data_IF_348977251604
#
_entry.id   IF_348977251604
#
_cell.length_a   1.000
_cell.length_b   1.000
_cell.length_c   1.000
_cell.angle_alpha   90.00
_cell.angle_beta   90.00
_cell.angle_gamma   90.00
#
_symmetry.space_group_name_H-M   'P 1'
#
loop_
_entity.id
_entity.type
_entity.pdbx_description
1 polymer ?
#
# COMPACT_ATOMS: atom_id res chain seq x y z
N UNK A 1 14.49 -81.58 -16.62
CA UNK A 1 14.02 -80.01 -17.07
C UNK A 1 12.55 -80.21 -16.45
N UNK A 2 11.82 -81.41 -16.40
CA UNK A 2 10.09 -81.04 -16.00
C UNK A 2 10.30 -81.00 -14.34
N UNK A 3 11.04 -81.18 -13.55
CA UNK A 3 11.16 -81.06 -11.94
C UNK A 3 11.64 -79.60 -11.53
N UNK A 4 12.53 -78.93 -11.92
CA UNK A 4 13.15 -77.52 -11.95
C UNK A 4 11.52 -76.58 -12.28
N UNK A 5 10.74 -76.76 -13.55
CA UNK A 5 10.03 -75.97 -13.69
C UNK A 5 8.60 -75.86 -12.89
N UNK A 6 8.43 -76.88 -12.63
CA UNK A 6 7.30 -76.54 -11.07
C UNK A 6 8.11 -76.14 -10.03
N UNK A 7 8.86 -76.29 -9.80
CA UNK A 7 9.73 -75.93 -8.47
C UNK A 7 9.87 -74.24 -8.37
N UNK A 8 10.16 -73.57 -9.64
CA UNK A 8 10.29 -72.37 -9.94
C UNK A 8 8.60 -71.52 -9.44
N UNK A 9 8.05 -72.64 -10.32
CA UNK A 9 6.29 -72.06 -10.21
C UNK A 9 5.89 -72.28 -8.78
N UNK A 10 6.15 -73.16 -7.94
CA UNK A 10 5.50 -73.21 -6.50
C UNK A 10 6.29 -72.15 -5.80
N UNK A 11 7.45 -72.05 -6.13
CA UNK A 11 8.30 -70.88 -5.13
C UNK A 11 7.80 -69.15 -5.61
N UNK A 12 7.67 -69.21 -6.57
CA UNK A 12 6.25 -68.30 -6.97
C UNK A 12 5.01 -67.58 -6.22
N UNK A 13 4.60 -68.98 -6.64
CA UNK A 13 3.13 -68.59 -5.81
C UNK A 13 3.45 -68.38 -4.43
N UNK A 14 4.32 -69.07 -3.72
CA UNK A 14 4.71 -68.51 -2.27
C UNK A 14 4.90 -67.59 -1.66
N UNK A 15 6.07 -66.62 -2.74
CA UNK A 15 6.15 -65.47 -2.74
C UNK A 15 5.13 -64.62 -3.11
N UNK A 16 4.40 -64.80 -3.57
CA UNK A 16 3.43 -63.89 -4.20
C UNK A 16 2.27 -64.24 -3.15
N UNK A 17 1.98 -65.16 -2.81
CA UNK A 17 1.39 -65.24 -1.12
C UNK A 17 1.33 -64.78 -0.46
N UNK A 18 2.96 -64.98 -0.19
CA UNK A 18 3.43 -63.83 1.09
C UNK A 18 3.47 -62.67 0.97
N UNK A 19 3.59 -61.59 -0.28
CA UNK A 19 3.08 -60.72 -0.74
C UNK A 19 1.73 -59.95 -0.12
N UNK A 20 1.06 -60.89 -0.97
CA UNK A 20 -0.69 -60.75 -1.02
C UNK A 20 -1.27 -60.57 1.15
N UNK A 21 -0.22 -61.67 1.38
CA UNK A 21 -0.74 -61.76 2.92
C UNK A 21 0.13 -60.82 4.01
N UNK A 22 1.22 -59.72 3.13
CA UNK A 22 2.01 -58.96 4.02
C UNK A 22 1.17 -57.42 4.26
N UNK A 23 1.53 -57.31 5.57
CA UNK A 23 1.49 -55.57 5.58
C UNK A 23 1.23 -54.79 4.54
N UNK A 24 2.06 -55.06 3.26
CA UNK A 24 2.09 -54.12 2.13
C UNK A 24 1.15 -54.00 1.53
N UNK A 25 1.06 -55.85 0.64
CA UNK A 25 -0.30 -56.63 0.47
C UNK A 25 -1.55 -55.84 1.01
N UNK A 26 -2.22 -55.88 2.59
CA UNK A 26 -3.06 -56.01 3.01
C UNK A 26 -2.97 -54.06 2.84
N UNK A 27 -2.31 -53.06 2.89
CA UNK A 27 -2.39 -52.20 2.52
C UNK A 27 -2.41 -51.32 1.00
N UNK A 28 -1.81 -52.70 0.21
CA UNK A 28 -1.85 -52.06 -0.83
C UNK A 28 -3.55 -52.09 -1.88
N UNK A 29 -4.33 -53.57 -1.23
CA UNK A 29 -5.77 -54.04 -1.20
C UNK A 29 -6.64 -52.86 -0.83
N UNK A 30 -6.19 -52.39 0.86
CA UNK A 30 -7.04 -51.44 0.83
C UNK A 30 -7.37 -49.81 0.09
N UNK A 31 -6.26 -49.81 -0.57
CA UNK A 31 -5.96 -48.48 -1.14
C UNK A 31 -6.91 -49.07 -2.50
N UNK A 32 -6.78 -50.06 -3.56
CA UNK A 32 -7.32 -50.52 -4.32
C UNK A 32 -8.86 -50.65 -4.44
N UNK A 33 -9.46 -50.72 -2.98
CA UNK A 33 -10.49 -50.51 -2.58
C UNK A 33 -11.42 -49.48 -2.68
N UNK A 34 -10.22 -48.67 -2.06
CA UNK A 34 -10.56 -47.56 -1.75
C UNK A 34 -10.82 -46.26 -2.72
N UNK A 35 -9.79 -46.83 -3.78
CA UNK A 35 -9.92 -45.98 -5.23
C UNK A 35 -11.23 -46.25 -5.81
N UNK A 36 -11.68 -47.50 -6.10
CA UNK A 36 -12.45 -48.27 -6.49
C UNK A 36 -14.36 -47.97 -5.92
N UNK A 37 -14.34 -47.63 -4.47
CA UNK A 37 -15.08 -46.94 -3.66
C UNK A 37 -15.26 -45.36 -4.22
N UNK A 38 -13.90 -44.90 -4.53
CA UNK A 38 -14.40 -43.67 -4.72
C UNK A 38 -14.88 -43.16 -6.19
N UNK A 39 -14.25 -44.15 -6.82
CA UNK A 39 -14.78 -43.99 -8.32
C UNK A 39 -16.08 -44.50 -8.42
N UNK A 40 -16.96 -45.14 -7.70
CA UNK A 40 -18.01 -46.23 -7.73
C UNK A 40 -19.02 -44.78 -7.49
N UNK A 41 -19.20 -44.03 -5.96
CA UNK A 41 -19.12 -42.66 -5.40
C UNK A 41 -18.96 -41.72 -6.47
N UNK A 42 -18.05 -41.56 -7.08
CA UNK A 42 -18.27 -40.40 -8.65
C UNK A 42 -19.42 -41.03 -9.46
N UNK A 43 -19.02 -42.14 -10.04
CA UNK A 43 -20.33 -42.33 -10.91
C UNK A 43 -21.60 -42.42 -10.42
N UNK A 44 -21.93 -42.71 -9.34
CA UNK A 44 -23.02 -42.81 -8.64
C UNK A 44 -23.68 -41.03 -8.99
N UNK A 45 -22.68 -39.99 -8.17
CA UNK A 45 -23.15 -39.11 -8.22
C UNK A 45 -23.30 -38.49 -9.69
N UNK A 46 -22.21 -38.67 -10.37
CA UNK A 46 -22.72 -38.37 -11.67
C UNK A 46 -23.85 -38.22 -12.71
N UNK A 47 -24.28 -40.04 -12.48
CA UNK A 47 -25.32 -40.02 -12.85
C UNK A 47 -26.92 -39.60 -12.47
N UNK A 48 -26.90 -39.57 -10.96
CA UNK A 48 -28.04 -39.73 -10.19
C UNK A 48 -28.38 -37.98 -10.26
N UNK A 49 -26.82 -37.15 -10.17
CA UNK A 49 -26.87 -36.10 -9.08
C UNK A 49 -26.10 -34.78 -10.29
N UNK A 50 -26.07 -35.17 -11.26
CA UNK A 50 -25.22 -34.29 -11.89
C UNK A 50 -25.93 -32.77 -12.60
N UNK A 51 -27.08 -33.34 -12.56
CA UNK A 51 -28.53 -32.56 -13.58
C UNK A 51 -28.54 -31.20 -12.18
N UNK A 52 -28.60 -31.74 -10.47
CA UNK A 52 -28.44 -30.99 -9.38
C UNK A 52 -27.59 -30.06 -9.20
N UNK A 53 -26.24 -30.73 -9.61
CA UNK A 53 -24.86 -29.99 -9.34
C UNK A 53 -24.65 -28.96 -10.67
N UNK A 54 -25.36 -28.97 -11.46
CA UNK A 54 -25.23 -28.41 -12.85
C UNK A 54 -26.27 -27.01 -12.68
N UNK A 55 -27.44 -27.40 -12.15
CA UNK A 55 -28.46 -26.31 -11.84
C UNK A 55 -28.14 -25.47 -10.47
N UNK A 56 -27.75 -25.87 -9.69
CA UNK A 56 -26.66 -25.20 -8.34
C UNK A 56 -25.82 -24.45 -8.77
N UNK A 57 -24.74 -24.88 -9.92
CA UNK A 57 -23.91 -24.16 -10.46
C UNK A 57 -24.00 -22.86 -11.39
N UNK A 58 -25.50 -22.96 -11.53
CA UNK A 58 -26.01 -21.74 -12.63
C UNK A 58 -26.45 -20.98 -11.42
N UNK A 59 -27.34 -21.63 -10.06
CA UNK A 59 -27.88 -20.35 -9.57
C UNK A 59 -26.87 -20.02 -8.68
N UNK A 60 -25.91 -20.17 -8.00
CA UNK A 60 -24.50 -19.51 -7.65
C UNK A 60 -24.00 -18.62 -8.52
N UNK A 61 -23.91 -19.09 -9.79
CA UNK A 61 -23.04 -18.03 -10.50
C UNK A 61 -23.82 -16.44 -10.62
N UNK A 62 -25.77 -16.69 -10.95
CA UNK A 62 -26.46 -15.98 -11.35
C UNK A 62 -26.36 -15.30 -9.89
N UNK A 63 -26.50 -15.53 -8.73
CA UNK A 63 -26.46 -15.33 -7.35
C UNK A 63 -25.58 -14.28 -7.17
N UNK A 64 -24.26 -14.95 -7.59
CA UNK A 64 -23.11 -14.39 -7.67
C UNK A 64 -23.04 -13.27 -8.41
N UNK A 65 -22.84 -12.87 -9.75
CA UNK A 65 -23.81 -12.02 -10.47
C UNK A 65 -24.19 -10.72 -9.93
N UNK A 66 -25.58 -11.26 -9.09
CA UNK A 66 -26.30 -10.49 -9.09
C UNK A 66 -25.87 -9.35 -7.80
N UNK A 67 -24.82 -10.47 -6.62
CA UNK A 67 -24.01 -9.25 -5.78
C UNK A 67 -23.05 -8.95 -6.38
N UNK A 68 -22.48 -8.83 -7.63
CA UNK A 68 -21.25 -8.52 -8.15
C UNK A 68 -21.46 -7.08 -8.77
N UNK A 69 -22.99 -6.99 -9.63
CA UNK A 69 -23.37 -5.71 -9.80
C UNK A 69 -24.07 -5.00 -9.32
N UNK A 70 -24.66 -5.46 -8.09
CA UNK A 70 -24.89 -4.32 -6.92
C UNK A 70 -23.74 -4.21 -6.47
N UNK A 71 -22.82 -4.71 -6.43
CA UNK A 71 -21.66 -3.95 -5.72
C UNK A 71 -20.95 -2.51 -5.98
N UNK A 72 -20.64 -1.63 -5.17
CA UNK A 72 -19.37 -0.65 -5.76
C UNK A 72 -18.43 -0.70 -6.35
N UNK A 73 -18.16 -1.55 -6.70
CA UNK A 73 -16.41 -2.19 -7.87
C UNK A 73 -16.72 -1.59 -9.27
N UNK A 74 -15.48 -1.76 -9.58
CA UNK A 74 -15.15 -1.12 -10.33
C UNK A 74 -15.22 -1.95 -11.28
N UNK A 75 -15.46 -1.95 -12.92
CA UNK A 75 -15.89 -3.29 -13.45
C UNK A 75 -15.15 -3.51 -14.10
N UNK A 76 -13.15 -3.39 -14.02
CA UNK A 76 -12.50 -4.73 -14.12
C UNK A 76 -12.19 -5.53 -12.93
N UNK A 77 -12.91 -5.50 -11.83
CA UNK A 77 -12.70 -5.80 -10.65
C UNK A 77 -14.34 -6.78 -10.80
N UNK A 78 -15.22 -6.51 -11.00
CA UNK A 78 -16.35 -6.96 -11.93
C UNK A 78 -15.98 -8.34 -12.62
N UNK A 79 -15.25 -8.15 -13.90
CA UNK A 79 -14.92 -9.02 -15.00
C UNK A 79 -14.34 -10.03 -14.24
N UNK A 80 -13.22 -9.72 -13.48
CA UNK A 80 -12.13 -10.63 -12.68
C UNK A 80 -13.05 -11.43 -11.36
N UNK A 81 -14.22 -11.24 -11.20
CA UNK A 81 -14.85 -11.74 -10.40
C UNK A 81 -15.88 -12.73 -11.19
N UNK A 82 -16.46 -12.29 -12.45
CA UNK A 82 -17.43 -13.02 -12.90
C UNK A 82 -16.73 -14.42 -13.95
N UNK A 83 -15.72 -14.11 -13.90
CA UNK A 83 -14.65 -15.79 -14.69
C UNK A 83 -14.38 -16.55 -13.63
N UNK A 84 -14.30 -16.33 -12.52
CA UNK A 84 -14.24 -16.81 -11.26
C UNK A 84 -15.13 -17.65 -10.52
N UNK A 85 -16.82 -16.80 -10.84
CA UNK A 85 -18.09 -17.09 -10.87
C UNK A 85 -18.32 -18.50 -11.82
N UNK A 86 -18.21 -17.89 -13.17
CA UNK A 86 -18.15 -18.64 -14.18
C UNK A 86 -17.40 -20.47 -14.01
N UNK A 87 -16.09 -20.15 -13.49
CA UNK A 87 -15.31 -21.24 -13.14
C UNK A 87 -15.61 -22.01 -12.11
N UNK A 88 -16.01 -21.16 -10.82
CA UNK A 88 -15.82 -21.91 -9.52
C UNK A 88 -17.07 -21.37 -8.60
N UNK A 89 -18.35 -21.25 -8.85
CA UNK A 89 -19.06 -20.46 -8.12
C UNK A 89 -19.58 -20.79 -6.98
N UNK A 90 -19.36 -21.35 -6.23
CA UNK A 90 -19.61 -21.84 -5.29
C UNK A 90 -18.33 -21.47 -3.86
N UNK A 91 -17.08 -21.77 -4.38
CA UNK A 91 -15.83 -21.32 -3.85
C UNK A 91 -15.54 -19.95 -3.97
N UNK A 92 -16.05 -19.05 -5.49
CA UNK A 92 -15.82 -17.80 -6.14
C UNK A 92 -16.28 -16.99 -4.80
N UNK A 93 -17.86 -17.26 -4.40
CA UNK A 93 -18.70 -16.38 -3.61
C UNK A 93 -18.01 -16.34 -2.34
N UNK A 94 -17.68 -17.63 -2.12
CA UNK A 94 -17.17 -17.66 -0.28
C UNK A 94 -16.29 -17.08 -0.56
N UNK A 95 -14.88 -16.75 -1.83
CA UNK A 95 -14.12 -16.37 -1.45
C UNK A 95 -14.12 -15.23 -2.14
N UNK A 96 -15.02 -14.31 -2.52
CA UNK A 96 -15.69 -13.23 -2.69
C UNK A 96 -15.76 -12.42 -1.78
N UNK A 97 -17.08 -13.58 -0.59
CA UNK A 97 -16.87 -12.53 0.61
C UNK A 97 -16.15 -12.62 1.33
N UNK A 98 -15.26 -13.73 1.44
CA UNK A 98 -13.64 -13.67 2.63
C UNK A 98 -13.51 -12.23 2.15
N UNK A 99 -12.58 -12.23 0.86
CA UNK A 99 -12.05 -10.66 0.94
C UNK A 99 -12.83 -9.66 0.26
N UNK A 100 -14.19 -9.69 1.11
CA UNK A 100 -14.72 -8.44 0.87
C UNK A 100 -15.09 -7.95 3.02
N UNK A 101 -15.14 -9.32 3.21
CA UNK A 101 -15.45 -9.06 4.97
C UNK A 101 -14.50 -8.64 5.70
N UNK A 102 -13.29 -8.57 5.54
CA UNK A 102 -12.08 -7.72 5.54
C UNK A 102 -12.14 -7.88 6.81
N UNK A 103 -12.42 -8.94 7.89
CA UNK A 103 -12.37 -8.90 9.50
C UNK A 103 -11.18 -8.07 10.20
N UNK A 104 -10.29 -8.47 10.17
CA UNK A 104 -9.01 -7.49 10.91
C UNK A 104 -9.01 -5.70 10.65
N UNK A 105 -9.30 -5.43 9.26
CA UNK A 105 -9.20 -4.25 8.24
C UNK A 105 -10.25 -3.28 8.80
N UNK A 106 -11.38 -4.13 8.95
CA UNK A 106 -12.41 -2.90 9.44
C UNK A 106 -12.41 -2.42 10.53
N UNK A 107 -12.21 -2.77 11.93
CA UNK A 107 -11.60 -2.61 12.57
C UNK A 107 -10.41 -1.22 13.05
N UNK A 108 -8.99 -1.55 12.23
CA UNK A 108 -8.47 -0.33 12.33
C UNK A 108 -9.10 0.71 10.90
N UNK A 109 -9.96 0.51 9.89
CA UNK A 109 -10.29 1.65 9.36
C UNK A 109 -11.26 2.16 10.12
N UNK A 110 -12.28 1.75 10.70
CA UNK A 110 -13.31 2.65 11.72
C UNK A 110 -12.09 3.43 12.91
N UNK A 111 -11.39 2.90 13.04
CA UNK A 111 -10.73 3.47 14.19
C UNK A 111 -9.92 5.00 13.13
N UNK A 112 -8.90 4.77 12.05
CA UNK A 112 -8.70 5.68 11.41
C UNK A 112 -10.25 6.82 11.20
N UNK A 113 -11.14 6.35 10.88
CA UNK A 113 -11.90 7.55 10.32
C UNK A 113 -12.35 8.28 11.65
N UNK A 114 -12.34 7.48 12.88
CA UNK A 114 -12.33 8.31 14.38
C UNK A 114 -11.73 8.97 14.40
N UNK A 115 -10.32 9.09 14.26
CA UNK A 115 -8.95 9.66 14.75
C UNK A 115 -9.28 10.86 13.62
N UNK A 116 -9.33 10.90 12.41
CA UNK A 116 -9.16 11.89 11.65
C UNK A 116 -10.65 13.11 12.01
N UNK A 117 -11.68 12.25 12.07
CA UNK A 117 -13.06 12.85 12.69
C UNK A 117 -12.47 13.94 14.25
N UNK A 118 -12.27 13.04 14.80
CA UNK A 118 -11.62 13.72 16.38
C UNK A 118 -10.73 15.12 16.03
N UNK A 119 -9.80 14.52 15.01
CA UNK A 119 -8.98 16.03 14.81
C UNK A 119 -9.07 16.80 13.31
N UNK A 120 -10.25 16.50 13.31
CA UNK A 120 -10.64 17.37 12.35
C UNK A 120 -10.77 19.16 12.27
N UNK A 121 -10.85 19.48 13.52
CA UNK A 121 -11.25 20.96 13.83
C UNK A 121 -9.81 21.88 14.07
N UNK A 122 -8.76 20.85 14.61
CA UNK A 122 -7.51 20.76 14.51
C UNK A 122 -6.46 21.69 13.77
N UNK A 123 -6.51 21.72 12.72
CA UNK A 123 -6.15 22.09 11.32
C UNK A 123 -7.04 22.97 10.56
N UNK A 124 -7.22 24.06 10.10
CA UNK A 124 -8.14 24.97 8.56
C UNK A 124 -7.28 25.79 8.16
N UNK A 125 -7.45 25.74 7.13
CA UNK A 125 -7.65 27.31 6.35
C UNK A 125 -7.63 28.35 6.93
N UNK A 126 -6.56 29.50 6.95
CA UNK A 126 -6.66 30.61 7.50
C UNK A 126 -7.85 31.93 6.95
N UNK A 127 -8.40 32.46 7.39
CA UNK A 127 -9.29 33.43 6.87
C UNK A 127 -8.82 33.92 5.78
N UNK A 128 -7.87 34.59 5.90
CA UNK A 128 -6.96 35.26 5.10
C UNK A 128 -6.28 34.78 3.66
N UNK A 129 -6.78 33.14 4.05
CA UNK A 129 -5.98 32.56 1.97
C UNK A 129 -7.37 32.23 1.91
N UNK A 130 -8.42 31.63 2.46
CA UNK A 130 -9.69 31.75 1.91
C UNK A 130 -9.97 32.96 0.68
N UNK A 131 -9.94 33.87 1.33
CA UNK A 131 -10.37 35.24 1.18
C UNK A 131 -9.29 35.19 -0.55
N UNK A 132 -8.07 35.02 -0.37
CA UNK A 132 -7.30 34.63 -1.22
C UNK A 132 -7.58 33.55 -2.46
N UNK A 133 -8.40 32.36 -1.75
CA UNK A 133 -8.61 31.34 -2.78
C UNK A 133 -9.99 32.24 -3.78
N UNK A 134 -10.60 32.88 -2.96
CA UNK A 134 -11.84 33.52 -4.08
C UNK A 134 -11.26 34.45 -5.17
N UNK A 135 -10.05 34.97 -4.53
CA UNK A 135 -9.50 35.41 -6.11
C UNK A 135 -8.86 34.65 -7.13
N UNK A 136 -8.89 33.57 -6.50
CA UNK A 136 -8.20 32.30 -7.48
C UNK A 136 -9.28 30.98 -7.69
N UNK A 137 -9.87 31.51 -9.14
CA UNK A 137 -11.17 30.38 -9.61
C UNK A 137 -10.65 29.33 -9.77
N UNK A 138 -9.20 28.97 -10.27
CA UNK A 138 -8.80 28.50 -11.22
C UNK A 138 -8.04 27.46 -10.13
N UNK A 139 -7.91 27.66 -8.90
CA UNK A 139 -7.63 26.48 -7.83
C UNK A 139 -8.64 26.50 -6.50
N UNK A 140 -9.92 27.48 -6.65
CA UNK A 140 -10.83 27.25 -5.52
C UNK A 140 -11.33 26.18 -5.77
N UNK A 141 -11.99 25.35 -6.80
CA UNK A 141 -12.18 24.22 -7.08
C UNK A 141 -11.18 22.91 -6.19
N UNK A 142 -9.74 23.18 -6.82
CA UNK A 142 -9.38 21.79 -6.01
C UNK A 142 -9.33 22.14 -4.52
N UNK A 143 -9.04 23.68 -3.75
CA UNK A 143 -8.77 23.16 -2.77
C UNK A 143 -9.99 23.30 -1.71
N UNK A 144 -11.57 23.42 -2.27
CA UNK A 144 -12.71 22.74 -1.30
C UNK A 144 -12.57 21.79 -1.75
N UNK A 145 -12.46 20.95 -2.52
CA UNK A 145 -12.73 19.28 -3.20
C UNK A 145 -11.80 18.69 -1.43
N UNK A 146 -10.39 19.19 -1.46
CA UNK A 146 -9.10 18.63 -1.15
C UNK A 146 -9.82 18.82 0.40
N UNK A 147 -10.52 19.78 0.57
CA UNK A 147 -10.74 20.27 2.03
C UNK A 147 -12.07 19.73 2.79
N UNK A 148 -12.81 19.17 1.71
CA UNK A 148 -14.22 18.43 1.91
C UNK A 148 -13.73 17.10 2.26
N UNK A 149 -13.45 16.07 1.10
CA UNK A 149 -12.51 14.92 1.31
C UNK A 149 -11.43 14.64 2.23
N UNK A 150 -10.56 15.38 2.58
CA UNK A 150 -10.01 14.68 3.59
C UNK A 150 -9.44 15.86 4.45
N UNK A 151 -10.60 17.02 5.35
CA UNK A 151 -9.95 17.83 5.85
C UNK A 151 -8.67 18.24 5.78
N UNK A 152 -8.17 18.40 4.49
CA UNK A 152 -6.71 19.17 4.34
C UNK A 152 -6.97 20.63 4.02
N UNK A 153 -6.08 21.64 5.08
CA UNK A 153 -6.54 23.26 5.01
C UNK A 153 -5.20 23.21 3.56
N UNK A 154 -5.66 24.65 3.20
CA UNK A 154 -4.77 25.05 2.10
C UNK A 154 -4.06 26.26 3.05
N UNK A 155 -2.61 26.50 2.31
CA UNK A 155 -1.59 26.99 3.09
C UNK A 155 -1.15 27.55 2.03
N UNK A 156 -0.86 29.63 2.23
CA UNK A 156 -0.04 30.58 1.57
C UNK A 156 1.29 30.64 2.27
N UNK A 157 1.97 31.22 1.40
CA UNK A 157 3.35 31.89 1.93
C UNK A 157 4.24 30.06 2.44
N UNK A 158 3.91 28.90 1.61
CA UNK A 158 4.86 27.89 2.30
C UNK A 158 5.92 27.96 1.13
N UNK A 159 7.24 27.63 1.33
CA UNK A 159 8.39 27.47 0.72
C UNK A 159 8.69 25.73 0.59
N UNK A 160 8.77 25.83 -0.42
CA UNK A 160 8.74 24.69 -1.19
C UNK A 160 10.26 24.38 -1.65
N UNK A 161 10.76 23.45 -1.74
CA UNK A 161 11.87 22.98 -2.83
C UNK A 161 12.30 21.51 -2.78
N UNK A 162 12.14 21.50 -4.46
CA UNK A 162 12.15 20.11 -5.04
C UNK A 162 13.26 19.97 -5.14
N UNK A 163 13.56 18.28 -5.13
CA UNK A 163 14.58 17.42 -5.19
C UNK A 163 14.77 16.51 -6.61
N UNK A 164 15.45 16.55 -7.42
CA UNK A 164 15.73 15.83 -8.02
C UNK A 164 16.10 14.11 -8.45
N UNK A 165 17.29 14.65 -7.17
CA UNK A 165 17.65 12.97 -7.10
C UNK A 165 17.46 12.85 -5.36
N UNK A 166 17.34 11.93 -4.96
CA UNK A 166 17.36 10.97 -3.79
C UNK A 166 18.41 11.51 -3.12
N UNK A 167 19.83 11.47 -3.76
CA UNK A 167 20.74 12.36 -2.76
C UNK A 167 21.02 13.75 -2.48
N UNK A 168 20.43 14.32 -3.37
CA UNK A 168 20.68 16.02 -2.87
C UNK A 168 19.17 16.03 -1.73
N UNK A 169 18.31 15.49 -1.57
CA UNK A 169 17.23 14.65 -0.50
C UNK A 169 17.99 14.22 1.01
N UNK A 170 18.98 13.35 0.70
CA UNK A 170 19.39 13.04 1.71
C UNK A 170 20.63 13.80 2.58
N UNK A 171 21.30 14.65 1.90
CA UNK A 171 22.00 15.91 2.17
C UNK A 171 21.75 16.79 3.51
N UNK A 172 20.68 17.27 2.74
CA UNK A 172 19.81 18.17 3.13
C UNK A 172 18.72 17.77 4.38
N UNK A 173 18.15 16.63 4.25
CA UNK A 173 17.60 16.01 5.19
C UNK A 173 18.38 15.86 6.26
N UNK A 174 20.00 15.52 6.14
CA UNK A 174 20.38 15.04 7.35
C UNK A 174 20.94 16.42 7.88
N UNK A 175 20.99 17.18 7.14
CA UNK A 175 21.01 18.71 8.16
C UNK A 175 20.04 19.11 8.95
N UNK A 176 18.89 18.61 8.10
CA UNK A 176 17.16 19.74 8.90
C UNK A 176 17.67 18.37 10.40
N UNK A 177 17.81 17.38 10.24
CA UNK A 177 17.71 16.22 11.45
C UNK A 177 18.87 16.72 12.75
N UNK A 178 19.65 17.24 12.16
CA UNK A 178 20.68 17.68 13.37
C UNK A 178 20.67 19.39 13.61
N UNK A 179 19.39 19.55 13.00
CA UNK A 179 18.98 20.89 13.99
C UNK A 179 17.32 20.98 14.42
N UNK A 180 16.94 19.42 14.44
CA UNK A 180 16.04 19.41 15.24
C UNK A 180 16.30 19.75 16.63
N UNK A 181 15.50 20.69 17.37
CA UNK A 181 15.08 20.94 18.61
C UNK A 181 13.94 19.83 19.76
N UNK A 182 12.90 19.85 19.18
CA UNK A 182 11.50 19.21 19.97
C UNK A 182 11.02 18.10 19.47
N UNK A 183 11.12 17.48 18.15
CA UNK A 183 10.62 16.41 17.55
C UNK A 183 10.53 16.27 16.16
N UNK A 184 10.88 14.99 16.22
CA UNK A 184 11.63 14.34 14.75
C UNK A 184 9.75 12.97 14.56
N UNK A 185 9.44 13.14 13.57
CA UNK A 185 8.31 12.15 13.44
C UNK A 185 8.62 11.72 11.90
N UNK A 186 8.80 10.58 11.36
CA UNK A 186 9.31 9.94 10.68
C UNK A 186 8.10 8.32 10.22
N UNK A 187 8.21 8.47 9.09
CA UNK A 187 7.35 6.84 8.52
C UNK A 187 7.74 7.14 7.07
N UNK A 188 7.93 5.50 6.57
CA UNK A 188 8.74 5.39 5.64
C UNK A 188 8.14 3.93 5.00
N UNK A 189 7.59 4.03 4.31
CA UNK A 189 7.46 2.43 3.23
C UNK A 189 8.72 1.56 3.65
N UNK A 190 9.68 1.94 2.87
CA UNK A 190 10.80 0.94 2.65
C UNK A 190 12.00 1.21 3.43
N UNK A 191 12.45 0.68 4.33
CA UNK A 191 13.39 0.76 5.17
C UNK A 191 14.10 -0.33 5.52
N UNK A 192 16.00 0.00 4.92
CA UNK A 192 16.82 -1.11 5.14
C UNK A 192 18.49 -0.77 5.33
N UNK A 193 18.79 -1.37 6.19
CA UNK A 193 20.34 -1.26 6.35
C UNK A 193 21.17 -1.22 5.32
N UNK A 194 21.92 -0.22 5.85
CA UNK A 194 22.72 0.75 4.76
C UNK A 194 23.46 1.86 5.54
N UNK A 195 24.17 2.97 4.30
CA UNK A 195 24.92 3.71 4.41
C UNK A 195 23.43 4.89 4.78
N UNK A 196 22.76 4.49 4.26
CA UNK A 196 21.94 6.01 3.96
C UNK A 196 21.33 6.12 5.39
N UNK A 197 20.33 5.00 5.66
CA UNK A 197 19.51 4.63 7.33
C UNK A 197 20.56 4.50 8.52
N UNK A 198 21.85 3.95 8.35
CA UNK A 198 23.03 3.95 9.17
C UNK A 198 23.26 5.45 9.89
N UNK A 199 23.31 6.34 8.88
CA UNK A 199 24.15 8.38 9.25
C UNK A 199 22.65 8.74 9.66
N UNK A 200 21.08 8.41 9.47
CA UNK A 200 19.91 9.01 10.04
C UNK A 200 19.70 8.62 11.24
N UNK A 201 19.99 7.17 11.35
CA UNK A 201 19.76 6.21 13.04
C UNK A 201 20.90 7.09 13.77
N UNK A 202 22.18 7.13 13.34
CA UNK A 202 22.94 8.01 14.34
C UNK A 202 22.45 9.47 14.50
N UNK A 203 22.46 10.25 14.17
CA UNK A 203 21.43 11.33 14.33
C UNK A 203 20.37 11.46 15.14
N UNK A 204 19.55 10.61 14.78
CA UNK A 204 18.01 10.28 15.46
C UNK A 204 18.51 9.44 17.04
N UNK A 205 19.55 8.75 16.96
CA UNK A 205 20.07 8.66 18.41
C UNK A 205 20.56 9.41 19.21
N UNK A 206 21.09 10.25 18.52
CA UNK A 206 21.89 11.58 19.42
C UNK A 206 20.57 12.62 19.86
N UNK A 207 19.62 12.88 19.03
CA UNK A 207 18.77 13.43 19.29
C UNK A 207 17.92 13.56 20.18
N UNK A 208 17.82 11.76 20.03
CA UNK A 208 16.77 11.37 21.25
C UNK A 208 17.87 11.03 23.05
N UNK A 209 18.49 11.60 22.52
CA UNK A 209 19.76 11.57 23.89
C UNK A 209 19.69 13.18 24.32
N UNK A 210 19.61 14.28 23.31
CA UNK A 210 19.51 15.57 23.81
C UNK A 210 18.15 15.98 24.52
N UNK A 211 16.85 14.75 24.06
CA UNK A 211 16.07 15.15 24.68
C UNK A 211 14.79 15.45 23.59
N UNK A 212 14.91 15.07 22.52
CA UNK A 212 14.15 15.36 21.41
C UNK A 212 13.19 14.09 21.46
N UNK A 213 12.17 14.61 21.08
CA UNK A 213 10.90 13.39 21.15
C UNK A 213 11.01 12.95 19.16
N UNK A 214 11.54 11.77 19.58
CA UNK A 214 11.87 10.66 17.88
C UNK A 214 10.93 9.54 18.35
N UNK A 215 9.69 9.80 17.33
CA UNK A 215 8.80 8.80 16.57
C UNK A 215 8.53 8.22 14.86
N UNK A 216 9.44 6.83 15.17
CA UNK A 216 9.49 6.17 13.66
C UNK A 216 8.70 5.36 13.20
N UNK A 217 7.65 5.05 12.48
CA UNK A 217 7.06 3.87 11.75
C UNK A 217 7.65 3.76 10.28
N UNK A 218 8.06 2.69 10.84
CA UNK A 218 7.98 1.47 9.10
C UNK A 218 6.90 0.43 8.84
N UNK A 219 6.74 0.53 7.32
CA UNK A 219 6.30 -1.15 6.74
C UNK A 219 6.60 -2.01 7.62
N UNK A 220 5.73 -3.44 8.24
CA UNK A 220 6.08 -4.64 8.54
C UNK A 220 7.05 -5.54 7.45
N UNK A 221 6.48 -5.32 6.29
CA UNK A 221 7.28 -5.75 5.34
C UNK A 221 8.81 -5.68 5.10
N UNK A 222 9.28 -4.73 5.67
CA UNK A 222 10.56 -4.30 6.21
C UNK A 222 11.09 -5.25 7.35
N UNK A 223 10.60 -5.63 7.96
CA UNK A 223 11.13 -6.73 9.18
C UNK A 223 11.20 -7.98 9.11
N UNK A 224 10.42 -8.35 7.87
CA UNK A 224 10.20 -9.72 6.82
C UNK A 224 11.45 -9.97 5.68
N UNK A 225 11.83 -8.72 5.32
CA UNK A 225 12.94 -8.61 3.95
C UNK A 225 14.13 -7.97 4.23
N UNK A 226 14.19 -6.98 5.19
CA UNK A 226 14.98 -6.02 4.67
C UNK A 226 15.70 -5.32 6.48
N UNK A 227 15.52 -5.55 7.46
CA UNK A 227 15.33 -5.57 8.78
C UNK A 227 15.42 -6.69 9.94
N UNK A 228 16.19 -6.73 10.87
CA UNK A 228 15.85 -7.77 11.73
C UNK A 228 14.32 -8.05 12.46
N UNK A 229 14.14 -9.07 12.59
CA UNK A 229 13.00 -9.03 13.54
C UNK A 229 13.07 -8.51 14.95
N UNK A 230 11.38 -7.32 15.20
CA UNK A 230 11.81 -7.16 15.93
C UNK A 230 12.81 -5.54 16.62
N UNK A 231 13.30 -5.13 15.02
CA UNK A 231 13.83 -3.82 14.97
C UNK A 231 13.60 -2.86 15.84
N UNK A 232 11.63 -2.72 15.61
CA UNK A 232 11.48 -1.89 16.67
C UNK A 232 11.72 -1.73 18.35
N UNK A 233 11.89 -2.88 18.32
CA UNK A 233 12.41 -3.17 20.30
C UNK A 233 14.20 -2.76 20.17
N UNK A 234 14.54 -2.93 18.93
CA UNK A 234 16.27 -2.18 18.90
C UNK A 234 16.28 -0.94 19.01
N UNK A 235 15.61 -0.20 18.52
CA UNK A 235 15.03 1.34 17.98
C UNK A 235 14.61 1.91 19.80
N UNK A 236 13.79 1.23 20.34
CA UNK A 236 13.47 1.96 21.58
C UNK A 236 14.57 2.12 22.68
N UNK A 237 15.38 1.00 22.67
CA UNK A 237 16.74 1.06 23.83
C UNK A 237 17.55 2.47 23.25
N UNK A 238 17.39 3.08 22.55
CA UNK A 238 17.94 4.08 22.00
C UNK A 238 17.05 5.80 22.40
N UNK A 239 16.12 5.12 22.79
CA UNK A 239 14.91 6.30 23.37
C UNK A 239 13.92 7.02 22.22
N UNK A 240 14.21 5.73 21.01
CA UNK A 240 13.40 6.32 19.68
C UNK A 240 12.05 5.32 19.99
N UNK A 241 11.40 6.20 20.04
CA UNK A 241 9.56 5.37 19.86
C UNK A 241 9.56 4.71 18.83
N UNK A 242 9.51 3.43 18.49
CA UNK A 242 8.91 2.91 17.22
C UNK A 242 7.51 2.18 16.99
N UNK A 243 7.07 2.32 15.75
CA UNK A 243 5.89 1.24 15.56
C UNK A 243 6.20 0.76 14.06
N UNK A 244 5.33 -0.64 13.82
CA UNK A 244 5.65 -1.27 12.66
C UNK A 244 3.95 -1.35 11.91
N UNK A 245 4.00 -0.55 10.94
CA UNK A 245 2.64 -0.92 10.56
C UNK A 245 2.30 -2.11 10.03
N UNK A 246 1.23 -2.71 9.88
CA UNK A 246 0.83 -3.53 9.47
C UNK A 246 1.58 -5.13 9.37
N UNK A 247 2.26 -5.23 10.78
CA UNK A 247 3.05 -6.85 10.84
C UNK A 247 2.75 -7.79 10.09
N UNK A 248 3.84 -8.54 8.99
CA UNK A 248 3.21 -9.48 8.29
C UNK A 248 3.25 -11.04 9.68
N UNK A 249 1.79 -11.01 9.48
CA UNK A 249 1.13 -12.54 10.32
C UNK A 249 1.08 -13.82 9.76
N UNK A 250 1.05 -15.08 9.99
CA UNK A 250 1.58 -15.92 9.64
C UNK A 250 -0.07 -16.56 8.91
N UNK A 251 -1.05 -16.10 8.68
CA UNK A 251 -2.92 -16.08 8.07
C UNK A 251 -2.63 -15.28 6.98
N UNK A 252 -3.60 -15.69 6.31
CA UNK A 252 -4.36 -14.89 4.94
C UNK A 252 -5.01 -14.27 5.74
N UNK A 253 -4.15 -12.96 5.62
CA UNK A 253 -5.39 -11.87 6.27
C UNK A 253 -4.91 -10.74 4.81
N UNK A 254 -6.31 -9.89 4.68
CA UNK A 254 -6.46 -9.28 3.61
C UNK A 254 -5.92 -8.03 4.02
N UNK A 255 -5.53 -7.23 5.55
CA UNK A 255 -4.78 -6.86 5.61
C UNK A 255 -3.65 -6.41 4.58
N UNK A 256 -2.40 -7.31 4.19
CA UNK A 256 -1.93 -7.04 3.30
C UNK A 256 -1.79 -6.14 1.67
N UNK A 257 -3.06 -5.89 1.64
CA UNK A 257 -3.53 -5.42 0.49
C UNK A 257 -3.23 -3.68 0.84
N UNK A 258 -3.24 -3.34 2.40
CA UNK A 258 -3.93 -2.07 3.13
C UNK A 258 -2.29 -2.11 3.82
N UNK A 259 -0.99 -1.00 2.45
CA UNK A 259 0.00 -0.57 3.21
C UNK A 259 -0.07 0.31 3.49
N UNK A 260 1.02 1.31 4.26
CA UNK A 260 1.88 2.74 4.25
C UNK A 260 2.20 3.02 3.53
N UNK A 261 2.28 3.37 2.18
CA UNK A 261 3.09 3.47 1.42
C UNK A 261 3.54 4.91 1.49
N UNK A 262 3.22 5.88 1.97
CA UNK A 262 3.34 7.10 2.95
C UNK A 262 5.14 7.43 2.94
N UNK A 263 5.70 8.41 2.59
CA UNK A 263 7.26 8.74 3.49
C UNK A 263 6.74 10.19 3.88
N UNK A 264 6.87 10.48 4.93
CA UNK A 264 6.60 11.64 5.69
C UNK A 264 7.95 11.49 6.74
N UNK A 265 8.42 13.32 6.46
CA UNK A 265 9.59 13.19 7.76
C UNK A 265 9.27 14.36 8.11
N UNK A 266 8.84 14.71 9.23
CA UNK A 266 8.59 16.28 10.04
C UNK A 266 9.42 16.25 11.23
N UNK A 267 9.85 17.66 11.08
CA UNK A 267 11.03 18.26 11.75
C UNK A 267 10.72 19.40 12.18
N UNK A 268 10.39 19.33 13.92
CA UNK A 268 9.91 20.72 14.72
C UNK A 268 7.53 20.93 14.16
N UNK A 269 7.72 20.30 13.32
CA UNK A 269 6.52 20.57 12.87
C UNK A 269 6.52 21.78 11.78
N UNK A 270 7.86 22.24 11.65
CA UNK A 270 8.18 23.43 10.59
C UNK A 270 8.54 23.16 9.12
N UNK A 271 9.37 21.93 9.02
CA UNK A 271 9.99 20.98 8.16
C UNK A 271 9.31 20.11 7.89
N UNK A 272 8.98 19.73 7.00
CA UNK A 272 8.35 18.39 6.27
C UNK A 272 8.91 17.70 4.71
N UNK A 273 9.35 16.77 4.75
CA UNK A 273 9.75 15.68 3.73
C UNK A 273 8.46 15.23 3.27
N UNK A 274 8.78 14.78 2.08
CA UNK A 274 7.50 13.88 1.34
C UNK A 274 7.81 13.86 -0.55
N UNK A 275 7.74 12.59 -0.91
CA UNK A 275 8.01 12.04 -2.33
C UNK A 275 8.13 10.98 -2.63
N UNK A 276 9.08 10.16 -3.69
CA UNK A 276 9.11 8.46 -3.77
C UNK A 276 10.08 8.04 -2.56
N UNK A 277 10.92 9.08 -2.42
CA UNK A 277 12.45 8.84 -1.76
C UNK A 277 12.25 7.98 -0.23
N UNK A 278 12.35 6.77 -0.62
CA UNK A 278 12.43 5.70 0.61
C UNK A 278 14.28 5.99 1.41
N UNK A 279 14.04 4.91 2.41
CA UNK A 279 15.64 4.85 3.21
C UNK A 279 16.20 3.72 2.83
N UNK A 280 17.04 3.51 1.81
CA UNK A 280 17.40 2.37 1.18
C UNK A 280 18.71 2.91 0.40
N UNK A 281 20.12 2.22 0.58
CA UNK A 281 21.32 2.81 -0.47
C UNK A 281 20.74 3.04 -1.93
N UNK A 282 19.90 2.45 -2.69
CA UNK A 282 19.36 2.14 -3.62
C UNK A 282 18.95 3.53 -4.02
N UNK A 283 18.19 4.29 -2.87
CA UNK A 283 17.94 5.43 -3.10
C UNK A 283 19.08 6.81 -3.26
N UNK A 284 20.04 6.33 -3.15
CA UNK A 284 21.06 7.17 -2.66
C UNK A 284 22.32 7.21 -3.73
N UNK A 285 21.78 6.22 -4.62
CA UNK A 285 22.63 5.30 -5.67
C UNK A 285 24.24 4.82 -4.88
N UNK A 286 24.40 4.48 -3.86
CA UNK A 286 25.23 3.58 -3.06
C UNK A 286 25.14 2.69 -3.90
N UNK A 287 24.39 2.04 -4.07
CA UNK A 287 24.15 0.70 -4.62
C UNK A 287 23.39 0.86 -5.86
N UNK A 288 23.99 0.19 -7.34
CA UNK A 288 23.36 0.15 -8.57
C UNK A 288 22.42 -1.22 -9.02
N UNK A 289 20.98 -1.13 -8.35
CA UNK A 289 20.50 -2.31 -9.01
C UNK A 289 19.31 -2.36 -10.37
N UNK A 290 18.50 -1.05 -10.43
CA UNK A 290 18.54 -0.50 -11.28
C UNK A 290 18.42 0.26 -12.19
N UNK A 291 19.90 0.41 -12.39
CA UNK A 291 20.78 1.50 -12.86
C UNK A 291 20.34 2.91 -11.76
N UNK A 292 20.66 4.28 -12.69
CA UNK A 292 20.81 5.21 -11.70
C UNK A 292 19.59 5.63 -10.84
N UNK A 293 19.18 5.58 -9.76
CA UNK A 293 17.69 5.64 -9.14
C UNK A 293 16.96 7.07 -9.26
N UNK A 294 16.14 7.11 -10.01
CA UNK A 294 15.79 8.39 -10.26
C UNK A 294 14.00 8.43 -9.57
N UNK A 295 13.99 9.46 -8.62
CA UNK A 295 12.78 9.62 -7.34
C UNK A 295 12.85 11.16 -7.53
N UNK A 296 12.15 11.78 -7.04
CA UNK A 296 11.77 13.13 -6.56
C UNK A 296 11.04 12.95 -5.14
N UNK A 297 11.85 14.31 -4.35
CA UNK A 297 11.05 14.23 -3.10
C UNK A 297 10.76 15.73 -3.14
N UNK A 298 10.20 16.50 -2.09
CA UNK A 298 9.86 17.95 -1.87
C UNK A 298 10.23 18.23 -0.52
N UNK A 299 10.60 19.10 0.20
CA UNK A 299 10.51 19.89 1.15
C UNK A 299 10.08 21.23 1.30
N UNK A 300 9.03 21.06 2.67
CA UNK A 300 7.92 22.23 2.77
C UNK A 300 8.37 22.75 3.85
N UNK A 301 8.13 23.78 3.78
CA UNK A 301 8.92 25.21 5.24
C UNK A 301 7.75 25.99 5.38
N UNK A 302 7.16 26.27 6.79
CA UNK A 302 6.08 26.62 7.19
C UNK A 302 4.78 26.25 7.66
N UNK A 303 4.11 26.96 7.43
CA UNK A 303 2.43 26.38 8.19
C UNK A 303 2.18 24.99 7.55
N UNK A 304 2.02 24.90 6.00
CA UNK A 304 1.46 23.20 5.63
C UNK A 304 2.44 22.15 6.06
N UNK A 305 3.58 22.32 6.82
CA UNK A 305 4.35 21.16 7.52
C UNK A 305 3.38 20.67 8.39
N UNK A 306 2.80 21.28 9.20
CA UNK A 306 1.54 21.31 10.24
C UNK A 306 0.71 19.75 9.36
N UNK A 307 0.29 19.66 8.56
CA UNK A 307 -0.79 19.52 7.79
C UNK A 307 -0.10 17.63 7.75
N UNK A 308 1.24 17.55 7.54
CA UNK A 308 2.13 16.05 7.70
C UNK A 308 2.42 15.69 8.97
N UNK A 309 2.63 16.28 9.85
CA UNK A 309 2.52 16.40 11.04
C UNK A 309 1.25 15.78 11.97
N UNK A 310 0.00 16.21 11.13
CA UNK A 310 -1.07 15.88 11.80
C UNK A 310 -1.38 14.27 10.86
N UNK A 311 -1.17 14.04 9.74
CA UNK A 311 -1.11 12.93 9.08
C UNK A 311 -0.26 11.89 9.55
N UNK A 312 0.90 12.05 10.11
CA UNK A 312 1.67 11.11 10.76
C UNK A 312 1.28 10.67 12.04
N UNK A 313 0.66 11.68 13.00
CA UNK A 313 -0.14 11.94 14.92
C UNK A 313 -1.14 10.85 14.26
N UNK A 314 -1.93 11.05 13.35
CA UNK A 314 -3.07 10.07 13.07
C UNK A 314 -2.93 8.68 12.72
N UNK A 315 -1.96 8.90 11.71
CA UNK A 315 -1.51 7.27 11.74
C UNK A 315 -0.78 6.71 12.66
N UNK A 316 -0.25 7.23 13.48
CA UNK A 316 0.65 6.35 15.05
C UNK A 316 -0.80 6.78 16.13
N UNK A 317 -1.72 7.28 15.61
CA UNK A 317 -2.68 6.90 17.04
C UNK A 317 -3.29 5.57 16.83
N UNK A 318 -3.24 4.93 15.59
CA UNK A 318 -4.25 3.96 15.46
C UNK A 318 -3.92 2.63 16.48
N UNK A 319 -2.76 2.51 16.97
CA UNK A 319 -3.10 1.48 17.70
C UNK A 319 -2.27 2.10 19.19
N UNK A 320 -2.64 3.22 19.41
CA UNK A 320 -2.01 4.07 20.73
C UNK A 320 -3.64 4.40 21.21
N UNK A 321 -4.02 4.92 22.26
CA UNK A 321 -4.79 6.05 23.00
C UNK A 321 -4.30 6.91 23.17
N UNK A 322 -3.39 7.35 22.48
CA UNK A 322 -2.63 8.95 22.44
C UNK A 322 -3.62 9.77 21.57
N UNK A 323 -3.83 10.82 22.11
CA UNK A 323 -4.62 11.79 21.15
C UNK A 323 -3.87 12.96 21.48
N UNK A 324 -2.87 13.07 22.01
CA UNK A 324 -2.16 14.61 22.38
C UNK A 324 -1.55 15.37 21.06
N UNK A 325 -2.79 15.26 20.12
CA UNK A 325 -2.70 16.28 18.55
C UNK A 325 -2.06 17.77 18.88
N UNK A 326 -2.89 18.57 19.85
CA UNK A 326 -2.75 19.55 20.20
C UNK A 326 -1.54 20.17 20.59
N UNK A 327 -0.81 19.18 21.49
CA UNK A 327 0.09 19.43 21.84
C UNK A 327 1.43 19.61 20.47
N UNK A 328 1.47 18.55 19.93
CA UNK A 328 3.16 18.45 18.90
C UNK A 328 2.51 20.37 17.91
N UNK A 329 1.20 20.51 17.54
CA UNK A 329 0.77 21.15 16.42
C UNK A 329 0.98 22.42 17.11
N UNK A 330 0.76 23.06 18.59
CA UNK A 330 0.61 24.44 19.44
C UNK A 330 2.40 24.19 19.31
N UNK A 331 3.13 23.19 19.94
CA UNK A 331 4.82 23.26 19.41
C UNK A 331 5.07 23.99 18.31
N UNK A 332 4.68 23.62 16.81
CA UNK A 332 4.98 23.80 15.81
C UNK A 332 4.70 25.48 15.94
N UNK A 333 3.52 26.18 15.58
CA UNK A 333 3.50 26.82 15.84
C UNK A 333 4.43 28.13 16.55
N UNK A 334 4.43 28.03 17.91
CA UNK A 334 5.59 28.83 18.73
C UNK A 334 7.36 29.06 17.92
N UNK A 335 7.52 28.00 17.15
CA UNK A 335 9.45 27.89 16.63
C UNK A 335 8.68 29.39 15.16
N UNK A 336 7.34 29.29 14.61
CA UNK A 336 7.64 30.74 13.90
C UNK A 336 8.26 30.71 12.65
N UNK A 337 8.10 30.11 11.77
CA UNK A 337 9.42 29.78 11.13
C UNK A 337 8.12 30.69 9.80
N UNK A 338 8.72 31.99 9.25
CA UNK A 338 8.02 33.13 8.56
C UNK A 338 8.70 32.61 7.25
N UNK A 339 7.97 31.35 5.94
CA UNK A 339 8.25 31.08 4.91
C UNK A 339 7.70 32.20 3.96
N UNK A 340 8.55 32.69 2.89
CA UNK A 340 8.63 33.58 2.20
C UNK A 340 7.99 33.05 0.47
N UNK A 341 7.38 31.88 0.55
CA UNK A 341 6.89 31.79 -0.63
C UNK A 341 5.89 32.00 -1.45
N UNK A 342 5.62 32.31 -2.59
CA UNK A 342 4.77 33.12 -3.39
C UNK A 342 3.14 32.25 -3.78
N UNK A 343 3.46 30.33 -3.52
CA UNK A 343 2.21 30.23 -3.95
C UNK A 343 1.54 29.35 -3.38
N UNK A 344 0.68 28.52 -3.35
CA UNK A 344 -0.38 27.56 -2.57
C UNK A 344 0.46 26.20 -2.43
N UNK A 345 0.02 26.02 -1.19
CA UNK A 345 0.56 24.45 -0.62
C UNK A 345 -0.76 23.86 -0.10
N UNK A 346 -0.85 23.03 -0.81
CA UNK A 346 -1.96 21.82 -0.44
C UNK A 346 -1.92 20.40 0.03
N UNK A 347 -1.55 20.10 1.39
CA UNK A 347 -1.04 19.10 1.91
C UNK A 347 -2.29 18.10 1.82
N UNK A 348 -2.25 16.82 1.13
CA UNK A 348 -3.36 15.44 1.11
C UNK A 348 -2.65 14.65 1.12
N UNK A 349 -3.53 13.76 1.82
CA UNK A 349 -3.30 12.20 1.57
C UNK A 349 -4.56 11.29 0.82
N UNK A 350 -4.30 10.33 0.62
CA UNK A 350 -5.37 9.59 0.07
C UNK A 350 -5.77 8.05 0.76
N UNK A 351 -6.29 7.78 0.94
CA UNK A 351 -7.01 6.60 1.86
C UNK A 351 -8.05 5.74 1.18
N UNK A 352 -8.05 4.60 1.07
CA UNK A 352 -9.16 3.47 0.49
C UNK A 352 -10.33 3.35 1.43
N UNK A 353 -10.26 4.34 2.21
CA UNK A 353 -11.48 3.94 3.44
C UNK A 353 -12.29 5.55 3.76
N UNK A 354 -11.92 6.56 3.21
CA UNK A 354 -12.99 7.62 3.21
C UNK A 354 -14.10 7.33 1.95
N UNK A 355 -13.91 6.40 1.15
CA UNK A 355 -14.75 6.14 -0.43
C UNK A 355 -14.72 7.18 -1.13
N UNK A 356 -13.15 7.95 -1.05
CA UNK A 356 -12.77 8.86 -2.08
C UNK A 356 -11.67 8.90 -2.85
N UNK A 357 -11.75 8.73 -3.95
CA UNK A 357 -10.16 9.07 -4.93
C UNK A 357 -9.69 10.31 -4.93
N UNK A 358 -9.51 10.55 -3.94
CA UNK A 358 -8.61 12.41 -4.01
C UNK A 358 -7.47 12.03 -4.33
N UNK A 359 -6.67 11.01 -4.79
CA UNK A 359 -5.27 11.20 -5.28
C UNK A 359 -5.38 11.52 -7.35
N UNK A 360 -6.92 10.30 -7.18
CA UNK A 360 -7.14 10.17 -9.04
C UNK A 360 -7.92 11.59 -9.05
N UNK A 361 -8.70 12.01 -8.15
CA UNK A 361 -9.56 13.27 -8.87
C UNK A 361 -8.54 14.50 -8.88
N UNK A 362 -7.32 14.89 -8.03
CA UNK A 362 -5.63 15.91 -8.00
C UNK A 362 -5.68 15.61 -9.62
N UNK A 363 -5.32 14.35 -9.87
CA UNK A 363 -4.86 13.92 -11.54
C UNK A 363 -5.87 14.45 -12.28
N UNK A 364 -7.20 14.16 -12.59
CA UNK A 364 -8.25 14.74 -13.21
C UNK A 364 -8.02 16.12 -13.31
N UNK A 365 -8.38 16.86 -11.96
CA UNK A 365 -8.19 18.40 -12.36
C UNK A 365 -7.28 18.93 -13.42
N UNK A 366 -6.22 18.59 -12.97
CA UNK A 366 -4.60 18.90 -13.56
C UNK A 366 -4.97 18.40 -14.76
N UNK A 367 -5.10 17.39 -15.69
CA UNK A 367 -5.43 16.93 -17.18
C UNK A 367 -6.41 17.72 -17.52
N UNK A 368 -7.32 18.18 -16.54
CA UNK A 368 -8.60 18.73 -17.13
C UNK A 368 -8.29 20.25 -17.67
N UNK A 369 -7.70 20.83 -16.56
CA UNK A 369 -7.04 21.89 -16.70
C UNK A 369 -5.99 22.47 -17.06
N UNK A 370 -5.04 21.82 -17.30
CA UNK A 370 -3.54 22.28 -18.09
C UNK A 370 -3.57 22.69 -19.48
N UNK A 371 -3.01 23.79 -20.03
CA UNK A 371 -2.84 24.17 -20.85
C UNK A 371 -1.99 23.87 -22.67
N UNK A 372 -1.25 24.13 -22.02
CA UNK A 372 0.45 23.52 -22.08
C UNK A 372 1.12 22.45 -22.66
N UNK A 373 1.17 22.11 -21.46
CA UNK A 373 1.70 20.55 -21.56
C UNK A 373 1.79 20.18 -20.00
N UNK A 374 1.85 18.79 -20.19
CA UNK A 374 1.58 18.15 -18.74
C UNK A 374 2.59 16.92 -18.92
N UNK A 375 3.70 16.23 -18.06
CA UNK A 375 4.95 15.79 -17.92
C UNK A 375 4.45 14.55 -16.70
N UNK A 376 4.12 13.53 -16.66
CA UNK A 376 3.95 12.30 -15.89
C UNK A 376 5.27 11.76 -15.39
N UNK A 377 5.96 11.24 -14.51
CA UNK A 377 6.73 10.58 -14.12
C UNK A 377 5.97 9.49 -13.16
N UNK A 378 6.32 7.96 -13.21
CA UNK A 378 5.74 7.15 -12.67
C UNK A 378 6.46 5.88 -12.65
N UNK A 379 6.56 5.09 -11.61
CA UNK A 379 6.95 3.58 -11.92
C UNK A 379 6.27 2.93 -12.41
N UNK A 380 4.98 3.10 -12.26
CA UNK A 380 4.04 1.95 -12.72
C UNK A 380 2.41 2.24 -13.21
N UNK A 381 2.68 2.20 -14.88
CA UNK A 381 1.66 2.96 -15.54
C UNK A 381 0.63 1.92 -15.85
N UNK A 382 -1.08 1.92 -14.62
CA UNK A 382 -1.39 1.25 -14.48
C UNK A 382 -2.84 2.03 -14.67
N UNK A 383 -3.44 2.04 -16.07
CA UNK A 383 -4.43 3.26 -16.12
C UNK A 383 -6.19 2.41 -16.06
N UNK A 384 -6.63 2.85 -15.71
CA UNK A 384 -8.77 2.70 -15.61
C UNK A 384 -8.92 3.29 -16.98
N UNK A 385 -9.85 3.18 -17.10
CA UNK A 385 -10.80 3.73 -18.55
C UNK A 385 -10.81 5.61 -18.53
N UNK A 386 -11.07 5.49 -17.25
CA UNK A 386 -11.16 7.03 -16.72
C UNK A 386 -9.95 7.88 -16.92
N UNK A 387 -8.60 7.56 -16.27
CA UNK A 387 -7.87 8.36 -16.94
C UNK A 387 -7.40 8.07 -18.19
N UNK A 388 -7.64 7.26 -18.50
CA UNK A 388 -7.23 6.69 -20.34
C UNK A 388 -8.02 7.73 -21.15
N UNK A 389 -9.35 8.10 -21.05
CA UNK A 389 -10.40 9.24 -21.46
C UNK A 389 -9.49 10.25 -20.82
N UNK A 390 -8.99 10.76 -19.97
CA UNK A 390 -8.51 12.58 -19.27
C UNK A 390 -7.17 12.18 -20.21
N UNK A 391 -6.06 11.36 -20.49
CA UNK A 391 -5.12 11.70 -20.88
C UNK A 391 -5.32 11.86 -22.00
N UNK A 392 -5.39 10.64 -22.62
CA UNK A 392 -6.47 11.15 -24.12
C UNK A 392 -7.02 12.51 -24.30
N UNK A 393 -8.09 12.84 -23.57
CA UNK A 393 -8.99 13.83 -24.37
C UNK A 393 -7.70 15.26 -23.78
N UNK A 394 -6.88 15.79 -22.95
CA UNK A 394 -5.51 16.74 -22.96
C UNK A 394 -5.00 16.45 -24.20
N UNK A 395 -4.51 14.92 -24.64
CA UNK A 395 -3.34 15.14 -26.08
C UNK A 395 -4.43 15.59 -27.06
N UNK A 396 -6.06 15.42 -27.43
CA UNK A 396 -6.60 15.55 -28.13
C UNK A 396 -6.99 16.90 -28.37
N UNK A 397 -7.08 17.78 -27.25
CA UNK A 397 -7.28 18.98 -27.14
C UNK A 397 -5.87 20.33 -27.36
N UNK A 398 -4.95 19.12 -27.36
CA UNK A 398 -4.19 20.52 -27.91
C UNK A 398 -2.62 20.79 -26.30
N UNK A 399 -2.43 19.60 -25.93
CA UNK A 399 -1.67 19.54 -24.66
C UNK A 399 -1.15 18.43 -24.38
N UNK A 400 0.61 19.19 -25.11
CA UNK A 400 1.57 17.90 -24.83
C UNK A 400 2.12 17.45 -23.65
N UNK A 401 1.22 15.99 -23.82
CA UNK A 401 1.46 15.08 -22.73
C UNK A 401 2.61 14.35 -23.20
N UNK A 402 3.21 13.99 -21.92
CA UNK A 402 4.81 13.33 -22.08
C UNK A 402 4.44 12.17 -20.18
N UNK A 403 4.66 11.34 -20.70
CA UNK A 403 4.76 9.84 -19.75
C UNK A 403 6.32 9.41 -20.04
N UNK A 404 6.76 9.49 -18.33
CA UNK A 404 8.36 9.04 -18.10
C UNK A 404 8.43 7.51 -17.29
N UNK A 405 8.72 6.60 -18.05
CA UNK A 405 8.50 5.41 -17.46
C UNK A 405 9.70 4.61 -17.20
N UNK A 406 10.10 3.61 -15.88
CA UNK A 406 11.60 3.22 -15.80
C UNK A 406 12.10 2.64 -17.24
N UNK A 407 13.19 2.21 -17.48
CA UNK A 407 13.62 1.72 -18.57
C UNK A 407 14.37 0.27 -18.05
N UNK A 408 14.49 0.25 -16.83
CA UNK A 408 14.41 -1.00 -15.88
C UNK A 408 13.42 -1.08 -15.29
N UNK A 409 12.77 -1.91 -14.99
CA UNK A 409 11.71 -2.43 -14.41
C UNK A 409 12.36 -3.19 -13.38
N UNK A 410 11.77 -2.69 -12.13
CA UNK A 410 11.94 -3.54 -11.01
C UNK A 410 10.39 -4.58 -10.53
N UNK A 411 9.23 -4.01 -11.61
CA UNK A 411 8.28 -4.98 -11.84
C UNK A 411 8.24 -5.29 -12.91
N UNK A 412 8.50 -6.36 -13.77
CA UNK A 412 8.29 -6.99 -15.07
C UNK A 412 6.88 -6.67 -15.63
N UNK A 413 5.88 -7.37 -14.54
CA UNK A 413 4.38 -7.50 -15.27
C UNK A 413 4.00 -5.85 -15.29
N UNK A 414 3.90 -5.33 -14.46
CA UNK A 414 3.43 -3.55 -14.37
C UNK A 414 4.28 -2.75 -15.42
N UNK A 415 5.70 -3.12 -16.22
CA UNK A 415 6.16 -2.45 -17.23
C UNK A 415 5.47 -2.73 -18.39
N UNK A 416 4.84 -4.63 -18.17
CA UNK A 416 4.72 -4.95 -19.44
C UNK A 416 3.53 -4.15 -19.83
N UNK A 417 2.37 -4.59 -18.80
CA UNK A 417 1.19 -3.68 -18.72
C UNK A 417 0.88 -2.22 -19.41
N UNK A 418 1.95 -1.33 -18.87
CA UNK A 418 2.14 -0.04 -19.38
C UNK A 418 2.52 0.21 -20.79
N UNK A 419 2.84 -0.56 -21.49
CA UNK A 419 3.20 -0.89 -23.17
C UNK A 419 1.99 -1.13 -23.34
N UNK A 420 0.88 -1.56 -22.79
CA UNK A 420 -0.55 -2.34 -23.77
C UNK A 420 -1.61 -0.45 -23.66
N UNK A 421 -1.37 0.25 -22.90
CA UNK A 421 -1.58 1.56 -22.97
C UNK A 421 -1.34 2.12 -24.00
#
# INVERSE_FOLDING_TARGET
MKSEENDLFERSKQGFLQLVFSRFGIVLFLLLVQVWLIFGLYQYITVNYAHLFYYSFIVFSIVGYLILFNSKSDNSVKLTWMLIFTLLPVIGILFYFYTRLDFGHRLESSRLIQIKEASRELIKTKEEVKKELEERPDLKGLATFINQAGNCPVYHNGEVTYFSLGEEKFADLLQELKAAKHFIFMEYFIVAKGEMWGQILEILIEKAQEGVEVRFMYDGFCEFSLLPRSYSKELAKYGIKCKVFAPIQPFISTVYNFRDHRKICVIDGQVAYTGGVNLADEYINKIERFGHWKDTAVKIRGGAAQSFTLMFLQMWALDSNTTDFEKWLKLSEQEGIKAHGKGFVLPYGDSPLDGERVGEMVYFDLLNKAQSFVQIMTPYLILDGEMETALTFAAKRGVKVQIILPHIPDKKYAFALAKSH
#
